data_IF_374976726910
#
_entry.id   IF_374976726910
#
_cell.length_a   1.000
_cell.length_b   1.000
_cell.length_c   1.000
_cell.angle_alpha   90.00
_cell.angle_beta   90.00
_cell.angle_gamma   90.00
#
_symmetry.space_group_name_H-M   'P 1'
#
loop_
_entity.id
_entity.type
_entity.pdbx_description
1 polymer ?
#
# COMPACT_ATOMS: atom_id res chain seq x y z
N UNK A 1 7.34 30.85 37.37
CA UNK A 1 6.51 31.39 35.84
C UNK A 1 6.32 30.20 35.52
N UNK A 2 5.05 29.43 35.76
CA UNK A 2 5.17 27.51 35.92
C UNK A 2 3.11 27.22 35.55
N UNK A 3 2.56 28.36 35.53
CA UNK A 3 0.83 28.30 35.64
C UNK A 3 0.57 28.11 34.58
N UNK A 4 1.33 27.80 32.97
CA UNK A 4 0.56 27.94 32.01
C UNK A 4 0.66 26.72 31.03
N UNK A 5 1.01 25.29 31.93
CA UNK A 5 1.34 24.51 30.71
C UNK A 5 -0.22 23.02 31.33
N UNK A 6 -1.20 23.33 30.71
CA UNK A 6 -2.36 22.81 31.17
C UNK A 6 -2.42 21.18 30.02
N UNK A 7 -1.58 20.49 30.43
CA UNK A 7 -1.77 19.15 29.88
C UNK A 7 -3.29 18.67 28.85
N UNK A 8 -3.46 19.06 27.83
CA UNK A 8 -4.88 18.99 27.29
C UNK A 8 -4.27 17.77 25.83
N UNK A 9 -5.02 16.72 26.00
CA UNK A 9 -4.95 15.62 24.92
C UNK A 9 -6.03 16.23 24.23
N UNK A 10 -6.15 16.15 23.28
CA UNK A 10 -7.18 16.99 22.21
C UNK A 10 -7.48 15.30 20.85
N UNK A 11 -7.93 14.88 21.13
CA UNK A 11 -8.24 14.08 20.31
C UNK A 11 -8.25 14.72 18.34
N UNK A 12 -7.88 14.22 17.52
CA UNK A 12 -7.82 14.33 15.71
C UNK A 12 -9.43 14.53 15.57
N UNK A 13 -9.41 15.43 14.83
CA UNK A 13 -10.33 15.36 13.47
C UNK A 13 -10.37 14.73 12.28
N UNK A 14 -11.08 13.91 12.08
CA UNK A 14 -10.76 13.25 10.79
C UNK A 14 -11.84 14.67 9.64
N UNK A 15 -11.07 14.78 9.09
CA UNK A 15 -11.13 16.07 7.44
C UNK A 15 -9.78 15.96 6.38
N UNK A 16 -10.72 15.46 5.68
CA UNK A 16 -9.70 15.29 4.58
C UNK A 16 -9.17 16.67 3.36
N UNK A 17 -7.87 17.04 3.01
CA UNK A 17 -7.73 18.13 2.68
C UNK A 17 -7.80 17.70 1.03
N UNK A 18 -8.24 18.80 -0.15
CA UNK A 18 -8.41 18.93 -1.52
C UNK A 18 -6.95 19.17 -1.83
N UNK A 19 -6.43 18.37 -3.27
CA UNK A 19 -5.30 18.08 -3.57
C UNK A 19 -5.86 18.84 -4.59
N UNK A 20 -4.55 20.38 -4.98
CA UNK A 20 -4.20 21.02 -5.95
C UNK A 20 -3.23 20.35 -6.59
N UNK A 21 -3.28 20.23 -7.74
CA UNK A 21 -2.06 19.73 -8.70
C UNK A 21 -1.52 20.97 -9.55
N UNK A 22 -0.14 20.43 -9.54
CA UNK A 22 0.91 21.37 -10.04
C UNK A 22 1.74 20.53 -11.56
N UNK A 23 1.57 20.95 -12.78
CA UNK A 23 2.73 20.80 -13.53
C UNK A 23 3.87 21.03 -13.54
N UNK A 24 4.71 19.82 -14.09
CA UNK A 24 5.85 20.18 -14.39
C UNK A 24 6.14 20.33 -15.79
N UNK A 25 7.01 21.64 -16.42
CA UNK A 25 7.16 21.36 -17.47
C UNK A 25 8.53 21.06 -17.89
N UNK A 26 8.54 20.19 -19.60
CA UNK A 26 9.59 20.20 -20.34
C UNK A 26 11.03 20.27 -20.00
N UNK A 27 11.67 19.09 -20.47
CA UNK A 27 13.03 19.10 -20.83
C UNK A 27 12.94 18.13 -21.47
N UNK A 28 13.17 18.56 -23.13
CA UNK A 28 12.90 16.95 -24.11
C UNK A 28 14.54 17.27 -24.40
N UNK A 29 15.61 16.04 -24.77
CA UNK A 29 16.63 15.92 -25.38
C UNK A 29 16.35 14.95 -26.33
N UNK A 30 16.43 15.38 -27.45
CA UNK A 30 17.01 14.72 -29.07
C UNK A 30 17.55 13.48 -29.05
N UNK A 31 17.04 12.49 -29.64
CA UNK A 31 18.13 11.45 -30.58
C UNK A 31 17.36 10.18 -31.08
N UNK A 32 16.91 10.73 -32.09
CA UNK A 32 16.81 9.72 -33.56
C UNK A 32 16.52 8.23 -33.53
N UNK A 33 15.77 8.25 -34.51
CA UNK A 33 15.49 6.96 -35.31
C UNK A 33 16.22 5.59 -35.29
N UNK A 34 15.37 4.29 -35.43
CA UNK A 34 14.97 3.81 -36.60
C UNK A 34 13.74 2.96 -37.02
N UNK A 35 12.97 3.02 -38.17
CA UNK A 35 12.10 2.03 -38.25
C UNK A 35 11.48 1.19 -38.26
N UNK A 36 10.36 0.56 -37.78
CA UNK A 36 10.32 -0.53 -38.02
C UNK A 36 8.64 -1.28 -38.61
N UNK A 37 8.28 -1.39 -39.66
CA UNK A 37 6.40 -1.75 -40.16
C UNK A 37 5.86 -2.64 -39.16
N UNK A 38 4.49 -1.42 -38.60
CA UNK A 38 3.49 -2.12 -38.37
C UNK A 38 2.51 -2.52 -38.87
N UNK A 39 2.67 -4.30 -39.21
CA UNK A 39 2.14 -5.58 -39.92
C UNK A 39 0.67 -4.92 -38.87
N UNK A 40 -0.42 -4.52 -39.06
CA UNK A 40 -1.75 -4.29 -38.69
C UNK A 40 -2.04 -5.71 -39.02
N UNK A 41 -1.94 -6.79 -37.94
CA UNK A 41 -2.62 -8.06 -38.19
C UNK A 41 -4.21 -7.58 -37.77
N UNK A 42 -5.08 -8.26 -38.08
CA UNK A 42 -6.87 -8.12 -38.06
C UNK A 42 -7.16 -8.49 -36.40
N UNK A 43 -7.68 -8.11 -35.63
CA UNK A 43 -8.19 -7.90 -34.64
C UNK A 43 -9.11 -9.36 -34.31
N UNK A 44 -9.09 -10.64 -34.51
CA UNK A 44 -10.10 -11.64 -33.92
C UNK A 44 -11.24 -11.41 -33.25
N UNK A 45 -12.05 -11.67 -34.69
CA UNK A 45 -13.38 -11.22 -33.79
C UNK A 45 -13.44 -12.86 -32.34
N UNK A 46 -13.98 -11.34 -31.39
CA UNK A 46 -14.54 -11.83 -30.14
C UNK A 46 -15.70 -12.12 -30.04
N UNK A 47 -16.27 -13.54 -29.77
CA UNK A 47 -17.83 -13.61 -29.48
C UNK A 47 -18.15 -13.26 -28.16
N UNK A 48 -19.02 -12.00 -27.68
CA UNK A 48 -19.54 -11.14 -26.39
C UNK A 48 -20.59 -12.48 -25.86
N UNK A 49 -19.77 -12.55 -24.44
CA UNK A 49 -21.22 -13.23 -23.43
C UNK A 49 -22.24 -13.25 -23.23
N UNK A 50 -22.73 -13.90 -23.30
CA UNK A 50 -24.91 -13.60 -23.44
C UNK A 50 -24.89 -14.25 -21.98
N UNK A 51 -25.77 -13.43 -21.13
CA UNK A 51 -26.07 -14.07 -19.67
C UNK A 51 -27.17 -15.39 -20.13
N UNK A 52 -27.87 -15.30 -20.76
CA UNK A 52 -28.47 -16.70 -21.13
C UNK A 52 -27.77 -17.95 -21.01
N UNK A 53 -26.07 -17.75 -21.20
CA UNK A 53 -25.29 -18.89 -20.91
C UNK A 53 -25.06 -19.46 -19.71
N UNK A 54 -25.82 -19.32 -18.99
CA UNK A 54 -26.12 -19.51 -17.32
C UNK A 54 -27.06 -20.88 -17.50
N UNK A 55 -28.02 -20.66 -18.29
CA UNK A 55 -28.94 -22.35 -18.38
C UNK A 55 -27.57 -23.38 -19.27
N UNK A 56 -26.66 -23.16 -19.58
CA UNK A 56 -25.91 -24.42 -20.35
C UNK A 56 -24.84 -24.00 -19.12
N UNK A 57 -24.94 -23.70 -17.96
CA UNK A 57 -23.83 -24.30 -16.90
C UNK A 57 -22.78 -23.16 -17.00
N UNK A 58 -22.65 -21.74 -17.61
CA UNK A 58 -21.55 -20.95 -18.05
C UNK A 58 -22.05 -19.52 -17.34
N UNK A 59 -20.85 -18.83 -16.97
CA UNK A 59 -20.77 -17.51 -16.58
C UNK A 59 -19.61 -16.81 -17.15
N UNK A 60 -19.75 -15.55 -17.72
CA UNK A 60 -18.43 -14.40 -17.97
C UNK A 60 -17.59 -14.54 -17.11
N UNK A 61 -16.08 -15.02 -17.75
CA UNK A 61 -14.73 -14.50 -16.78
C UNK A 61 -13.81 -14.01 -17.62
N UNK A 62 -13.28 -12.43 -17.88
CA UNK A 62 -12.91 -11.75 -18.51
C UNK A 62 -13.06 -12.21 -20.37
N UNK A 63 -14.15 -12.10 -21.07
CA UNK A 63 -14.75 -12.20 -22.14
C UNK A 63 -14.47 -14.12 -22.17
N UNK A 64 -14.08 -14.76 -21.60
CA UNK A 64 -14.19 -16.13 -21.51
C UNK A 64 -15.50 -17.32 -20.90
N UNK A 65 -15.79 -18.29 -21.46
CA UNK A 65 -16.67 -18.95 -20.85
C UNK A 65 -16.63 -19.74 -19.65
N UNK A 66 -16.21 -19.72 -18.39
CA UNK A 66 -16.22 -20.88 -17.89
C UNK A 66 -17.29 -21.33 -17.11
N UNK A 67 -17.13 -22.94 -16.78
CA UNK A 67 -18.03 -23.51 -16.22
C UNK A 67 -18.38 -23.50 -14.94
N UNK A 68 -19.50 -22.90 -14.40
CA UNK A 68 -19.62 -22.85 -12.91
C UNK A 68 -19.94 -24.39 -11.63
N UNK A 69 -19.49 -25.36 -12.72
CA UNK A 69 -19.11 -26.62 -12.25
C UNK A 69 -18.30 -27.13 -11.68
N UNK A 70 -17.30 -27.57 -12.67
CA UNK A 70 -15.61 -27.35 -13.10
C UNK A 70 -14.49 -26.57 -12.56
N UNK A 71 -15.75 -25.56 -12.36
CA UNK A 71 -14.19 -24.17 -12.96
C UNK A 71 -13.53 -24.06 -14.11
N UNK A 72 -13.95 -24.44 -15.50
CA UNK A 72 -12.89 -24.92 -15.93
C UNK A 72 -13.36 -23.65 -17.26
N UNK A 73 -11.87 -22.61 -17.54
CA UNK A 73 -12.10 -21.65 -18.40
C UNK A 73 -11.77 -21.82 -19.79
N UNK A 74 -13.05 -22.01 -20.62
CA UNK A 74 -12.66 -22.06 -22.23
C UNK A 74 -12.65 -21.15 -22.77
N UNK A 75 -11.37 -21.32 -23.98
CA UNK A 75 -11.41 -20.23 -24.43
C UNK A 75 -12.33 -19.64 -25.09
N UNK A 76 -12.55 -18.18 -25.76
CA UNK A 76 -13.87 -17.88 -26.60
C UNK A 76 -14.38 -18.42 -27.45
N UNK A 77 -13.24 -18.78 -28.33
CA UNK A 77 -13.86 -18.97 -29.68
C UNK A 77 -14.94 -20.87 -29.31
N UNK A 78 -14.77 -21.31 -27.77
CA UNK A 78 -15.95 -21.99 -27.22
C UNK A 78 -17.34 -21.71 -27.03
N UNK A 79 -17.62 -20.43 -27.09
CA UNK A 79 -18.73 -19.46 -26.63
C UNK A 79 -19.69 -19.92 -27.65
N UNK A 80 -19.74 -21.04 -28.49
CA UNK A 80 -20.59 -21.30 -29.21
C UNK A 80 -21.93 -21.75 -28.77
N UNK A 81 -22.74 -22.01 -28.38
CA UNK A 81 -23.77 -23.06 -27.26
C UNK A 81 -24.05 -23.92 -27.55
N UNK A 82 -23.32 -24.85 -28.65
CA UNK A 82 -22.96 -26.62 -29.11
C UNK A 82 -22.04 -26.88 -28.13
N UNK A 83 -21.00 -25.74 -28.60
CA UNK A 83 -19.59 -26.41 -27.60
C UNK A 83 -19.98 -26.38 -26.37
N UNK A 84 -20.22 -24.56 -25.59
CA UNK A 84 -20.88 -25.14 -24.12
C UNK A 84 -21.29 -26.27 -23.75
N UNK A 85 -22.58 -26.76 -24.72
CA UNK A 85 -23.47 -28.19 -24.24
C UNK A 85 -22.86 -28.94 -24.47
N UNK A 86 -22.08 -29.31 -25.36
CA UNK A 86 -21.22 -30.70 -25.48
C UNK A 86 -19.83 -30.62 -24.08
N UNK A 87 -19.42 -29.41 -23.73
CA UNK A 87 -19.25 -29.59 -22.58
C UNK A 87 -19.98 -30.24 -21.45
N UNK A 88 -21.05 -29.44 -21.07
CA UNK A 88 -22.10 -29.99 -20.19
C UNK A 88 -22.04 -31.59 -20.56
N UNK A 89 -22.48 -31.80 -21.74
CA UNK A 89 -22.78 -33.08 -21.69
C UNK A 89 -21.63 -34.14 -21.83
N UNK A 90 -20.62 -33.82 -22.08
CA UNK A 90 -19.62 -34.68 -22.10
C UNK A 90 -18.54 -34.72 -20.92
N UNK A 91 -19.01 -33.78 -20.14
CA UNK A 91 -18.21 -33.73 -18.51
C UNK A 91 -19.11 -33.74 -17.11
N UNK A 92 -20.28 -33.48 -17.78
CA UNK A 92 -21.07 -33.69 -16.83
C UNK A 92 -22.29 -34.20 -16.95
N UNK A 93 -22.98 -35.14 -17.48
CA UNK A 93 -23.80 -36.08 -18.19
C UNK A 93 -24.86 -35.88 -17.33
N UNK A 94 -24.89 -36.50 -15.79
CA UNK A 94 -25.69 -36.45 -14.78
C UNK A 94 -26.53 -35.18 -14.53
N UNK A 95 -25.70 -34.02 -15.08
CA UNK A 95 -26.37 -32.87 -14.56
C UNK A 95 -26.71 -31.36 -15.02
N UNK A 96 -27.32 -32.51 -17.17
CA UNK A 96 -27.50 -31.49 -18.17
C UNK A 96 -28.90 -31.21 -18.40
N UNK A 97 -30.05 -32.15 -17.19
CA UNK A 97 -31.58 -31.51 -17.35
C UNK A 97 -31.73 -30.87 -16.04
N UNK A 98 -30.28 -29.92 -15.64
CA UNK A 98 -30.61 -29.70 -13.89
C UNK A 98 -31.49 -28.09 -14.53
N UNK A 99 -32.53 -27.81 -13.89
CA UNK A 99 -33.24 -26.14 -14.25
C UNK A 99 -31.98 -25.43 -13.93
N UNK A 100 -32.49 -24.19 -14.56
CA UNK A 100 -31.32 -22.70 -14.89
C UNK A 100 -30.59 -22.47 -12.94
N UNK A 101 -31.73 -22.37 -12.06
CA UNK A 101 -31.82 -21.98 -10.87
C UNK A 101 -30.79 -23.24 -10.41
N UNK A 102 -30.53 -23.94 -10.89
CA UNK A 102 -29.36 -25.08 -9.97
C UNK A 102 -27.76 -24.01 -10.51
N UNK A 103 -27.94 -23.90 -11.70
CA UNK A 103 -26.45 -23.29 -12.41
C UNK A 103 -25.98 -21.97 -11.65
N UNK A 104 -27.21 -20.81 -11.28
CA UNK A 104 -27.03 -19.67 -10.77
C UNK A 104 -26.99 -19.86 -9.65
N UNK A 105 -27.60 -20.76 -8.61
CA UNK A 105 -26.77 -21.33 -7.44
C UNK A 105 -25.53 -21.29 -7.05
N UNK A 106 -24.90 -22.57 -8.18
CA UNK A 106 -23.82 -23.00 -8.51
C UNK A 106 -22.78 -21.86 -8.83
N UNK A 107 -23.05 -20.70 -9.94
CA UNK A 107 -22.38 -19.62 -10.04
C UNK A 107 -21.99 -18.70 -8.57
N UNK A 108 -23.17 -18.57 -8.25
CA UNK A 108 -22.99 -17.67 -7.00
C UNK A 108 -22.34 -18.36 -5.71
N UNK A 109 -22.12 -19.55 -5.75
CA UNK A 109 -21.41 -20.34 -4.36
C UNK A 109 -19.90 -20.22 -4.40
N UNK A 110 -19.94 -20.34 -6.26
CA UNK A 110 -18.29 -20.03 -6.99
C UNK A 110 -17.87 -18.64 -6.82
N UNK A 111 -18.81 -17.66 -7.00
CA UNK A 111 -18.74 -16.24 -6.69
C UNK A 111 -18.14 -16.17 -5.57
N UNK A 112 -18.68 -16.26 -4.63
CA UNK A 112 -18.96 -16.42 -3.42
C UNK A 112 -17.62 -16.88 -2.84
N UNK A 113 -17.16 -18.16 -3.44
CA UNK A 113 -15.75 -18.28 -2.64
C UNK A 113 -14.32 -18.10 -3.60
N UNK A 114 -14.53 -16.97 -4.41
CA UNK A 114 -13.57 -16.38 -4.99
C UNK A 114 -13.47 -15.10 -4.43
N UNK A 115 -14.31 -14.69 -4.52
CA UNK A 115 -14.72 -13.17 -3.62
C UNK A 115 -13.45 -13.47 -2.39
N UNK A 116 -14.21 -14.16 -1.18
CA UNK A 116 -13.59 -15.00 -0.23
C UNK A 116 -12.65 -15.14 -0.28
N UNK A 117 -11.76 -15.84 -1.32
CA UNK A 117 -10.30 -15.77 -1.12
C UNK A 117 -9.63 -14.50 -1.51
N UNK A 118 -10.33 -13.96 -2.80
CA UNK A 118 -10.03 -12.45 -2.73
C UNK A 118 -9.78 -11.38 -1.97
N UNK A 119 -10.65 -11.43 -1.20
CA UNK A 119 -10.61 -10.58 0.22
C UNK A 119 -9.96 -11.01 1.29
N UNK A 120 -10.04 -12.19 1.54
CA UNK A 120 -8.54 -12.78 2.38
C UNK A 120 -7.59 -12.15 2.36
N UNK A 121 -6.69 -12.55 0.96
CA UNK A 121 -5.33 -12.02 0.47
C UNK A 121 -5.15 -10.51 0.28
N UNK A 122 -6.48 -9.82 0.08
CA UNK A 122 -6.32 -8.28 0.31
C UNK A 122 -6.30 -8.25 1.46
N UNK A 123 -6.43 -8.42 3.08
CA UNK A 123 -6.38 -8.74 4.09
C UNK A 123 -4.96 -9.13 4.74
N UNK A 124 -4.66 -9.92 3.75
CA UNK A 124 -3.29 -10.28 4.40
C UNK A 124 -1.91 -9.65 3.71
N UNK A 125 -2.92 -8.97 2.66
CA UNK A 125 -1.50 -7.65 2.00
C UNK A 125 -1.48 -6.46 3.03
N UNK A 126 -2.77 -6.14 3.53
CA UNK A 126 -2.78 -4.58 4.62
C UNK A 126 -2.24 -5.04 5.72
N UNK A 127 -2.55 -6.39 6.20
CA UNK A 127 -1.84 -6.14 7.11
C UNK A 127 -0.55 -6.66 7.26
N UNK A 128 0.04 -7.21 6.41
CA UNK A 128 1.63 -7.17 6.19
C UNK A 128 2.57 -5.81 5.70
N UNK A 129 1.49 -5.24 5.29
CA UNK A 129 2.24 -3.48 5.21
C UNK A 129 2.05 -2.70 6.20
N UNK A 130 1.12 -2.67 6.77
CA UNK A 130 0.89 -2.52 8.47
C UNK A 130 1.98 -3.00 9.31
N UNK A 131 2.26 -3.93 9.69
CA UNK A 131 3.71 -4.59 10.26
C UNK A 131 4.97 -4.17 10.02
N UNK A 132 5.03 -3.87 8.46
CA UNK A 132 6.47 -3.61 7.83
C UNK A 132 6.33 -1.60 8.19
N UNK A 133 5.26 -0.96 8.22
CA UNK A 133 5.76 0.11 9.21
C UNK A 133 5.83 0.34 9.93
N UNK A 134 5.14 -0.46 10.98
CA UNK A 134 5.65 -0.47 12.69
C UNK A 134 6.70 -0.87 12.82
N UNK A 135 7.44 -2.08 12.30
CA UNK A 135 8.65 -2.25 12.47
C UNK A 135 9.80 -1.38 12.15
N UNK A 136 9.12 -0.76 10.66
CA UNK A 136 10.49 0.88 10.67
C UNK A 136 10.61 1.69 11.07
N UNK A 137 9.26 2.06 12.40
CA UNK A 137 9.03 2.79 13.35
C UNK A 137 9.71 2.76 14.08
N UNK A 138 9.87 1.46 14.80
CA UNK A 138 10.42 0.86 16.32
C UNK A 138 11.76 1.15 16.04
N UNK A 139 12.40 0.58 14.49
CA UNK A 139 13.97 1.28 14.28
C UNK A 139 14.37 2.52 14.09
N UNK A 140 13.24 3.12 13.72
CA UNK A 140 13.59 4.85 13.63
C UNK A 140 13.54 5.21 15.08
N UNK A 141 12.70 5.10 15.66
CA UNK A 141 12.67 5.29 17.48
C UNK A 141 13.67 4.91 18.02
N UNK A 142 14.55 4.09 18.32
CA UNK A 142 15.51 3.51 18.82
C UNK A 142 17.17 3.87 17.83
N UNK A 143 16.72 4.02 16.90
CA UNK A 143 17.90 4.83 16.11
C UNK A 143 18.98 3.59 15.47
N UNK A 144 18.19 2.73 15.27
CA UNK A 144 18.75 0.90 15.11
C UNK A 144 19.42 1.02 13.58
N UNK A 145 19.61 0.63 13.31
CA UNK A 145 20.61 0.30 11.73
C UNK A 145 19.36 -0.44 10.68
N UNK A 146 19.18 -0.22 9.69
CA UNK A 146 18.09 -0.46 9.32
C UNK A 146 17.80 -1.72 8.72
N UNK A 147 19.44 -2.61 8.37
CA UNK A 147 19.77 -3.89 8.08
C UNK A 147 19.45 -4.93 9.28
N UNK A 148 19.15 -4.17 10.30
CA UNK A 148 18.76 -4.82 11.71
C UNK A 148 17.57 -5.87 11.22
N UNK A 149 16.91 -5.16 9.97
CA UNK A 149 15.22 -5.58 10.18
C UNK A 149 15.43 -7.16 9.03
N UNK A 150 16.24 -6.91 8.68
CA UNK A 150 16.36 -8.19 7.41
C UNK A 150 17.60 -9.23 8.22
N UNK A 151 18.43 -8.39 8.92
CA UNK A 151 19.19 -9.59 9.68
C UNK A 151 18.84 -10.18 10.26
N UNK A 152 18.06 -9.79 11.47
CA UNK A 152 17.94 -10.11 13.08
C UNK A 152 16.14 -10.06 13.13
N UNK A 153 15.67 -9.45 13.01
CA UNK A 153 14.14 -8.84 13.58
C UNK A 153 13.20 -10.24 12.44
N UNK A 154 13.62 -9.85 11.73
CA UNK A 154 12.73 -10.97 10.70
C UNK A 154 12.55 -12.76 11.09
N UNK A 155 14.04 -13.06 10.27
CA UNK A 155 14.85 -14.02 10.78
C UNK A 155 13.87 -14.75 12.60
N UNK A 156 14.64 -14.09 13.66
CA UNK A 156 13.92 -14.42 15.29
C UNK A 156 12.31 -14.38 14.96
N UNK A 157 11.96 -13.44 14.59
CA UNK A 157 10.50 -13.37 14.58
C UNK A 157 9.83 -15.05 13.83
N UNK A 158 10.34 -15.10 12.46
CA UNK A 158 9.86 -16.57 11.91
C UNK A 158 10.28 -17.45 13.08
N UNK A 159 11.34 -17.32 13.19
CA UNK A 159 12.04 -19.30 14.44
C UNK A 159 10.72 -19.46 15.34
N UNK A 160 10.25 -17.61 16.40
CA UNK A 160 9.99 -17.51 17.07
C UNK A 160 8.23 -18.25 17.15
N UNK A 161 7.51 -17.83 16.32
CA UNK A 161 6.34 -18.06 15.26
C UNK A 161 6.05 -19.68 14.41
N UNK A 162 7.33 -20.49 14.13
CA UNK A 162 7.32 -21.67 13.62
C UNK A 162 7.54 -22.23 15.06
N UNK A 163 8.11 -22.06 16.11
CA UNK A 163 8.34 -22.89 17.20
C UNK A 163 7.12 -22.58 18.44
N UNK A 164 6.27 -21.83 18.44
CA UNK A 164 5.42 -21.25 18.97
C UNK A 164 4.06 -22.05 18.76
N UNK A 165 3.60 -21.43 17.41
CA UNK A 165 2.61 -21.41 16.26
C UNK A 165 2.99 -23.21 15.80
N UNK A 166 3.49 -22.29 14.30
CA UNK A 166 3.09 -23.47 13.24
C UNK A 166 4.30 -23.17 11.85
N UNK A 167 4.60 -24.22 11.41
CA UNK A 167 5.08 -23.69 9.66
C UNK A 167 5.21 -22.66 8.66
N UNK A 168 3.33 -22.60 8.66
CA UNK A 168 2.44 -21.70 7.89
C UNK A 168 2.03 -20.53 8.48
N UNK A 169 2.51 -20.30 9.57
CA UNK A 169 2.08 -19.02 9.84
C UNK A 169 3.53 -18.37 10.18
N UNK A 170 4.66 -19.07 10.35
CA UNK A 170 5.92 -18.15 10.19
C UNK A 170 6.07 -18.19 8.33
N UNK A 171 5.64 -18.58 7.23
CA UNK A 171 5.61 -18.30 6.35
C UNK A 171 4.72 -17.20 5.61
N UNK A 172 3.74 -17.12 6.59
CA UNK A 172 3.19 -15.23 6.32
C UNK A 172 4.09 -14.42 6.72
N UNK A 173 4.99 -14.44 8.11
CA UNK A 173 5.74 -13.26 8.47
C UNK A 173 6.75 -13.04 7.31
N UNK A 174 7.22 -14.35 6.85
CA UNK A 174 7.83 -14.32 5.92
C UNK A 174 7.76 -13.63 4.27
N UNK A 175 6.00 -13.08 4.15
CA UNK A 175 5.91 -11.90 3.27
C UNK A 175 6.07 -10.55 3.62
N UNK A 176 6.26 -10.55 5.22
CA UNK A 176 6.48 -8.87 5.39
C UNK A 176 7.99 -8.30 4.52
N UNK A 177 8.01 -7.24 4.25
CA UNK A 177 8.73 -6.98 3.40
C UNK A 177 9.86 -5.95 4.85
N UNK A 178 10.65 -5.95 4.67
CA UNK A 178 11.71 -5.40 5.88
C UNK A 178 13.20 -5.34 5.09
N UNK A 179 13.01 -5.04 3.84
CA UNK A 179 14.38 -5.35 2.97
C UNK A 179 15.15 -3.59 4.01
N UNK A 180 16.30 -3.47 3.98
CA UNK A 180 17.08 -2.22 4.11
C UNK A 180 16.64 -1.11 3.32
N UNK A 181 16.60 -0.85 1.82
CA UNK A 181 15.66 0.34 1.30
C UNK A 181 14.34 -0.24 1.71
N UNK A 182 13.47 -0.50 2.31
CA UNK A 182 11.97 -0.76 1.75
C UNK A 182 11.63 -0.02 3.12
N UNK A 183 12.71 -0.45 4.27
CA UNK A 183 12.67 0.23 5.75
C UNK A 183 12.97 1.67 5.72
N UNK A 184 14.25 2.23 4.50
CA UNK A 184 14.21 3.77 4.54
C UNK A 184 13.28 4.30 4.03
N UNK A 185 12.28 3.73 3.05
CA UNK A 185 11.62 4.03 2.39
C UNK A 185 10.29 4.42 3.14
N UNK A 186 10.02 3.55 3.97
CA UNK A 186 9.04 3.30 5.22
C UNK A 186 9.38 4.63 5.97
N UNK A 187 10.35 4.97 6.33
CA UNK A 187 10.51 5.72 7.21
C UNK A 187 10.13 7.02 7.06
N UNK A 188 11.01 7.55 5.33
CA UNK A 188 10.43 8.66 5.06
C UNK A 188 8.91 8.98 4.72
N UNK A 189 8.26 7.83 4.37
CA UNK A 189 7.00 7.69 4.65
C UNK A 189 6.39 8.38 5.82
N UNK A 190 6.63 8.32 6.44
CA UNK A 190 6.33 8.58 8.40
C UNK A 190 6.93 9.65 8.55
N UNK A 191 8.03 10.20 8.52
CA UNK A 191 8.25 12.06 8.55
C UNK A 191 7.90 12.51 7.97
N UNK A 192 7.31 12.17 6.49
CA UNK A 192 6.72 13.06 5.46
C UNK A 192 5.30 13.50 6.30
N UNK A 193 4.36 12.64 7.05
CA UNK A 193 3.41 12.41 8.08
C UNK A 193 3.11 13.41 9.02
N UNK A 194 4.65 13.23 9.81
CA UNK A 194 4.96 13.79 10.83
C UNK A 194 4.83 15.36 10.36
N UNK A 195 5.53 15.58 9.37
CA UNK A 195 5.43 16.99 8.50
C UNK A 195 4.78 17.80 8.48
N UNK A 196 3.59 16.92 7.88
CA UNK A 196 2.43 17.62 7.18
C UNK A 196 1.84 17.90 8.75
N UNK A 197 1.10 17.03 9.49
CA UNK A 197 0.62 17.21 10.53
C UNK A 197 1.04 18.38 11.68
N UNK A 198 2.69 18.38 11.54
CA UNK A 198 2.73 19.91 12.34
C UNK A 198 2.70 20.97 11.51
N UNK A 199 2.93 20.63 10.01
CA UNK A 199 2.26 22.00 9.48
C UNK A 199 0.67 22.32 9.42
N UNK A 200 0.13 21.68 9.24
CA UNK A 200 -1.37 21.73 9.70
C UNK A 200 -2.05 21.99 10.93
N UNK A 201 -0.64 21.67 12.56
CA UNK A 201 -1.30 22.50 13.38
C UNK A 201 -0.61 24.06 13.01
N UNK A 202 0.30 23.92 12.77
CA UNK A 202 1.02 25.42 12.33
C UNK A 202 0.03 26.42 12.00
N UNK A 203 -0.48 25.88 10.73
CA UNK A 203 -1.13 27.08 9.62
C UNK A 203 -2.66 27.15 10.73
N UNK A 204 -3.25 25.67 12.02
CA UNK A 204 -3.91 26.32 12.66
C UNK A 204 -3.94 27.18 13.70
N UNK A 205 -2.67 27.41 14.26
CA UNK A 205 -2.35 28.52 15.18
C UNK A 205 -2.64 30.11 14.70
N UNK A 206 -2.87 30.93 15.56
CA UNK A 206 -2.65 32.12 15.30
C UNK A 206 -1.58 32.52 15.66
N UNK A 207 -0.36 32.69 15.04
CA UNK A 207 0.82 32.84 15.66
C UNK A 207 1.35 34.44 14.62
N UNK A 208 2.13 35.07 15.43
CA UNK A 208 1.98 36.72 15.20
C UNK A 208 3.32 36.76 13.75
N UNK A 209 3.43 35.36 13.46
CA UNK A 209 4.76 35.34 11.74
C UNK A 209 3.65 36.05 10.92
N UNK A 210 4.13 37.01 9.94
CA UNK A 210 3.95 37.26 9.05
C UNK A 210 4.37 35.68 7.47
N UNK A 211 3.91 34.02 7.63
CA UNK A 211 3.59 33.57 6.88
C UNK A 211 2.80 33.94 5.26
N UNK A 212 2.29 34.98 5.44
CA UNK A 212 1.49 35.06 4.14
C UNK A 212 2.35 35.46 3.43
N UNK A 213 3.58 36.44 3.17
CA UNK A 213 4.76 36.97 2.27
C UNK A 213 5.33 36.07 1.83
N UNK A 214 5.66 35.30 2.36
CA UNK A 214 6.71 33.63 1.94
C UNK A 214 6.28 32.68 2.32
N UNK A 215 5.06 32.10 1.94
CA UNK A 215 4.70 30.46 2.21
C UNK A 215 5.56 29.72 2.50
N UNK A 216 6.32 29.41 1.59
CA UNK A 216 7.15 28.21 1.68
C UNK A 216 8.55 28.25 2.24
N UNK A 217 9.01 29.30 2.04
CA UNK A 217 10.75 29.79 2.98
C UNK A 217 9.81 29.70 4.53
N UNK A 218 8.70 30.51 5.32
CA UNK A 218 8.12 30.88 6.45
C UNK A 218 8.04 29.09 6.93
N UNK A 219 7.59 28.57 5.95
CA UNK A 219 6.95 26.80 6.28
C UNK A 219 8.32 26.27 6.85
N UNK A 220 9.14 26.22 5.86
CA UNK A 220 10.39 25.69 5.99
C UNK A 220 11.51 26.02 7.12
N UNK A 221 11.45 27.68 7.60
CA UNK A 221 11.88 28.22 8.60
C UNK A 221 11.06 27.88 10.20
N UNK A 222 10.14 27.22 10.23
CA UNK A 222 9.12 27.05 11.39
C UNK A 222 9.59 25.98 11.65
N UNK A 223 9.77 24.89 10.23
CA UNK A 223 10.37 23.00 10.53
C UNK A 223 11.58 23.19 11.18
N UNK A 224 12.75 23.77 10.70
CA UNK A 224 14.20 24.01 11.37
C UNK A 224 14.35 24.61 12.28
N UNK A 225 13.19 25.47 12.69
CA UNK A 225 13.28 26.06 14.20
C UNK A 225 12.71 25.46 15.63
N UNK A 226 11.72 24.77 15.06
CA UNK A 226 10.49 24.31 16.04
C UNK A 226 11.19 23.08 17.05
N UNK A 227 12.24 22.49 16.40
CA UNK A 227 12.99 21.51 17.54
C UNK A 227 14.26 22.36 18.37
N UNK A 228 14.10 23.48 17.90
CA UNK A 228 15.43 24.21 18.55
C UNK A 228 14.64 25.35 19.51
N UNK A 229 13.64 25.37 20.07
CA UNK A 229 13.20 26.40 20.74
C UNK A 229 13.40 26.27 22.13
N UNK A 230 14.12 25.65 22.68
CA UNK A 230 14.70 25.52 24.05
C UNK A 230 16.26 24.65 24.29
N UNK A 231 17.24 25.26 24.84
CA UNK A 231 18.40 24.67 25.05
C UNK A 231 18.13 23.14 25.17
N UNK A 232 17.62 22.28 26.03
CA UNK A 232 17.34 21.24 26.06
C UNK A 232 16.93 20.29 24.69
N UNK A 233 15.74 21.29 24.10
CA UNK A 233 15.53 20.47 22.99
C UNK A 233 16.96 20.49 21.74
N UNK A 234 17.73 21.43 21.85
CA UNK A 234 18.79 21.62 21.12
C UNK A 234 19.75 20.80 21.43
N UNK A 235 20.15 20.23 22.66
CA UNK A 235 20.92 19.30 23.34
C UNK A 235 20.71 17.87 22.87
N UNK A 236 19.12 17.71 22.49
CA UNK A 236 18.59 16.61 22.83
C UNK A 236 18.71 15.86 21.17
N UNK A 237 18.59 17.67 20.35
CA UNK A 237 18.73 17.12 18.96
C UNK A 237 20.31 16.65 18.34
N UNK A 238 21.29 17.52 18.83
CA UNK A 238 22.36 16.97 18.77
C UNK A 238 22.59 15.64 18.62
N UNK A 239 22.70 15.83 20.15
CA UNK A 239 22.45 13.95 20.99
C UNK A 239 22.21 13.00 19.92
N UNK A 240 20.97 13.38 19.48
CA UNK A 240 20.53 12.41 18.80
C UNK A 240 21.16 11.98 17.27
N UNK A 241 20.92 13.12 16.82
CA UNK A 241 22.48 13.43 15.71
C UNK A 241 23.25 13.11 15.47
N UNK A 242 24.13 13.05 16.82
CA UNK A 242 25.24 12.27 16.86
C UNK A 242 24.99 10.66 16.92
N UNK A 243 24.18 9.98 17.62
CA UNK A 243 23.47 8.91 17.83
C UNK A 243 23.57 8.04 16.21
N UNK A 244 22.91 8.74 15.66
CA UNK A 244 22.02 8.36 14.58
C UNK A 244 23.07 8.48 13.51
N UNK A 245 24.22 9.60 13.25
CA UNK A 245 25.10 9.43 12.54
C UNK A 245 26.76 8.29 12.72
N UNK A 246 26.84 8.29 14.27
CA UNK A 246 27.89 7.35 14.62
C UNK A 246 27.68 5.89 14.26
N UNK A 247 26.24 5.44 14.05
CA UNK A 247 25.57 4.39 13.68
C UNK A 247 25.33 4.21 12.21
N UNK A 248 25.42 5.28 11.61
CA UNK A 248 24.96 4.65 9.93
C UNK A 248 26.26 6.19 9.12
N UNK A 249 27.27 5.12 8.83
CA UNK A 249 28.20 6.61 8.60
C UNK A 249 28.24 6.46 6.90
N UNK A 250 27.28 5.62 6.57
CA UNK A 250 26.64 5.70 4.83
C UNK A 250 25.99 6.54 4.40
N UNK A 251 24.88 7.25 4.68
CA UNK A 251 23.67 7.46 4.49
C UNK A 251 23.49 9.31 4.66
N UNK A 252 23.22 9.89 4.18
CA UNK A 252 23.57 11.57 3.83
C UNK A 252 22.51 12.41 4.76
N UNK A 253 21.45 11.59 4.90
CA UNK A 253 20.08 11.91 5.33
C UNK A 253 19.65 11.73 6.41
N UNK A 254 19.98 12.26 7.78
CA UNK A 254 19.51 11.73 9.14
C UNK A 254 17.73 12.63 9.69
N UNK A 255 17.64 13.47 8.40
CA UNK A 255 16.73 14.43 8.80
C UNK A 255 15.08 13.24 8.93
N UNK A 256 15.02 12.70 8.52
CA UNK A 256 13.26 11.52 8.80
C UNK A 256 13.52 10.74 10.25
N UNK A 257 15.03 10.43 10.37
CA UNK A 257 15.26 9.40 12.03
C UNK A 257 14.92 10.58 12.98
N UNK A 258 15.68 11.77 12.72
CA UNK A 258 16.04 12.64 14.20
C UNK A 258 14.32 13.38 14.22
N UNK A 259 13.18 13.84 12.97
CA UNK A 259 12.10 13.77 13.24
C UNK A 259 11.48 12.97 13.76
N UNK A 260 10.96 11.33 13.22
CA UNK A 260 10.58 10.30 14.37
C UNK A 260 10.75 10.16 15.43
N UNK A 261 12.55 10.60 15.93
CA UNK A 261 12.66 10.41 17.40
C UNK A 261 12.37 11.15 18.36
N UNK A 262 12.49 12.58 17.65
CA UNK A 262 12.21 13.82 18.41
C UNK A 262 10.91 14.24 18.92
N UNK A 263 10.10 14.14 17.49
CA UNK A 263 8.74 14.67 17.73
C UNK A 263 7.90 13.57 18.73
N UNK A 264 6.89 14.49 19.29
CA UNK A 264 6.14 14.10 20.62
C UNK A 264 4.89 13.63 19.47
N UNK A 265 4.84 13.97 18.13
CA UNK A 265 3.58 13.86 17.07
C UNK A 265 3.78 11.94 16.94
N UNK A 266 2.44 11.09 16.81
CA UNK A 266 3.27 9.94 16.10
C UNK A 266 2.25 9.99 14.96
N UNK A 267 2.89 8.96 14.18
CA UNK A 267 2.26 9.19 12.73
C UNK A 267 0.99 8.25 12.53
N UNK A 268 0.32 7.95 11.52
CA UNK A 268 -0.81 7.37 11.31
C UNK A 268 -0.87 6.43 10.39
N UNK A 269 0.18 5.65 10.43
CA UNK A 269 0.38 4.47 9.84
C UNK A 269 -0.82 3.89 9.05
N UNK A 270 -2.05 3.64 9.68
CA UNK A 270 -3.32 3.13 9.31
C UNK A 270 -4.08 3.96 8.01
N UNK A 271 -3.45 5.67 7.67
CA UNK A 271 -3.88 6.12 7.14
C UNK A 271 -2.90 6.41 5.58
N UNK A 272 -1.30 6.40 6.22
CA UNK A 272 -0.62 6.07 5.24
C UNK A 272 -0.49 4.60 4.38
N UNK A 273 -1.12 3.90 4.86
CA UNK A 273 -1.24 2.37 4.51
C UNK A 273 -2.51 2.74 3.83
N UNK A 274 -3.57 3.61 3.93
CA UNK A 274 -4.88 3.83 2.95
C UNK A 274 -4.08 4.22 1.24
N UNK A 275 -3.52 5.14 1.68
CA UNK A 275 -3.05 6.07 0.89
C UNK A 275 -2.12 5.55 -0.18
N UNK A 276 -1.64 4.41 0.23
CA UNK A 276 -0.86 4.22 -0.54
C UNK A 276 -1.65 2.33 -1.83
N UNK A 277 -2.90 2.38 -1.28
CA UNK A 277 -3.62 1.45 -1.68
C UNK A 277 -4.19 2.27 -3.12
N UNK A 278 -4.46 3.41 -3.48
CA UNK A 278 -4.92 4.22 -4.19
C UNK A 278 -4.20 4.15 -5.91
N UNK A 279 -2.23 3.81 -5.75
CA UNK A 279 -1.44 4.29 -6.66
C UNK A 279 -1.45 3.33 -7.84
N UNK A 280 -2.30 1.90 -7.65
CA UNK A 280 -1.87 1.15 -8.26
C UNK A 280 -3.34 0.61 -8.78
N UNK A 281 -3.73 1.10 -9.91
CA UNK A 281 -4.80 0.85 -10.74
C UNK A 281 -3.88 0.84 -12.18
N UNK A 282 -2.45 0.09 -12.64
CA UNK A 282 -2.50 0.07 -14.21
C UNK A 282 -2.91 -0.89 -14.85
N UNK A 283 -4.09 -0.47 -15.58
CA UNK A 283 -4.68 -0.95 -16.27
C UNK A 283 -4.08 -1.20 -17.49
#
# INVERSE_FOLDING_TARGET
MERWFKKGTLKRSSQEPEYFAVNSSHIDNHSNNENDTNEITPKKKCRKYDESYISLGFMNNNDNPQCVICSKVLPNSSMAPAKMRRHLESVHDELKEKNVEFFIRKRDELLKSINCMVQTTKTVNEKTTEASYLVSYQIAQRGEAYTIAESLIKPCAMEMVKCMLDEKSAKEISKIQLSNDTVANRINDLAADIQNELIFRLKSCKFALKMDEYPQLSQKAVLALLPFATTYMCETGFSTYVSTKTKYRNRLDAEPNMLLKLSSIKPNIKNICNNKKQFHASY
#
